data_IF_717325500002
#
_entry.id   IF_717325500002
#
_cell.length_a   1.000
_cell.length_b   1.000
_cell.length_c   1.000
_cell.angle_alpha   90.00
_cell.angle_beta   90.00
_cell.angle_gamma   90.00
#
_symmetry.space_group_name_H-M   'P 1'
#
loop_
_entity.id
_entity.type
_entity.pdbx_description
1 polymer ?
#
# COMPACT_ATOMS: atom_id res chain seq x y z
N UNK A 1 -2.07 -25.18 -7.11
CA UNK A 1 -0.76 -25.40 -8.15
C UNK A 1 0.40 -24.11 -7.84
N UNK A 2 0.95 -24.00 -6.90
CA UNK A 2 2.46 -23.55 -6.66
C UNK A 2 2.98 -23.34 -7.96
N UNK A 3 3.43 -22.28 -8.54
CA UNK A 3 4.39 -22.29 -10.10
C UNK A 3 5.97 -22.77 -9.47
N UNK A 4 6.69 -23.58 -9.58
CA UNK A 4 7.71 -24.00 -9.20
C UNK A 4 9.32 -23.27 -9.21
N UNK A 5 9.18 -22.05 -9.54
CA UNK A 5 9.66 -20.76 -9.78
C UNK A 5 9.54 -19.54 -9.26
N UNK A 6 10.73 -19.17 -8.07
CA UNK A 6 10.42 -17.46 -8.09
C UNK A 6 11.11 -16.73 -9.30
N UNK A 7 10.36 -15.64 -9.28
CA UNK A 7 11.30 -14.83 -10.31
C UNK A 7 12.39 -13.88 -9.28
N UNK A 8 13.41 -13.89 -9.79
CA UNK A 8 14.89 -12.87 -9.15
C UNK A 8 14.71 -11.85 -9.79
N UNK A 9 14.04 -10.75 -9.25
CA UNK A 9 13.96 -9.18 -9.62
C UNK A 9 15.48 -8.67 -9.84
N UNK A 10 15.47 -7.88 -10.85
CA UNK A 10 16.67 -7.20 -11.01
C UNK A 10 16.56 -5.66 -10.04
N UNK A 11 17.91 -4.97 -9.83
CA UNK A 11 18.14 -3.74 -8.51
C UNK A 11 17.14 -2.95 -8.93
N UNK A 12 17.06 -2.37 -10.28
CA UNK A 12 15.65 -1.66 -10.98
C UNK A 12 14.49 -1.89 -10.29
N UNK A 13 14.30 -3.20 -10.75
CA UNK A 13 12.69 -3.59 -10.55
C UNK A 13 12.44 -3.62 -9.32
N UNK A 14 13.40 -3.77 -8.40
CA UNK A 14 13.74 -3.83 -6.60
C UNK A 14 13.76 -2.44 -6.35
N UNK A 15 14.15 -1.10 -7.19
CA UNK A 15 14.15 -0.02 -6.48
C UNK A 15 12.51 1.00 -7.30
N UNK A 16 12.18 0.19 -7.88
CA UNK A 16 10.26 0.50 -8.26
C UNK A 16 9.54 0.13 -7.53
N UNK A 17 9.86 -1.20 -6.90
CA UNK A 17 8.60 -1.84 -5.99
C UNK A 17 8.84 -1.44 -4.64
N UNK A 18 10.64 -1.28 -3.94
CA UNK A 18 10.33 -0.24 -3.16
C UNK A 18 10.06 1.13 -3.20
N UNK A 19 9.56 1.95 -3.82
CA UNK A 19 9.10 3.21 -4.09
C UNK A 19 7.10 2.88 -4.16
N UNK A 20 6.74 1.45 -4.25
CA UNK A 20 5.17 1.10 -4.21
C UNK A 20 5.29 0.90 -2.47
N UNK A 21 6.42 -0.08 -2.26
CA UNK A 21 6.25 -0.42 -0.94
C UNK A 21 5.90 0.76 0.07
N UNK A 22 6.81 1.67 -0.32
CA UNK A 22 6.96 3.23 1.09
C UNK A 22 5.43 3.78 1.15
N UNK A 23 4.77 3.85 -0.40
CA UNK A 23 3.20 4.30 -0.55
C UNK A 23 1.99 3.45 0.27
N UNK A 24 2.28 1.96 0.82
CA UNK A 24 1.54 0.87 1.04
C UNK A 24 2.15 0.67 2.25
N UNK A 25 3.45 1.57 3.09
CA UNK A 25 3.66 1.81 4.45
C UNK A 25 2.88 2.90 4.65
N UNK A 26 2.57 4.14 4.20
CA UNK A 26 2.15 5.04 4.63
C UNK A 26 0.52 4.96 4.50
N UNK A 27 0.46 4.29 3.85
CA UNK A 27 -1.40 3.55 3.38
C UNK A 27 -1.55 3.43 4.95
N UNK A 28 -1.04 2.03 5.21
CA UNK A 28 -0.98 1.34 6.96
C UNK A 28 -0.83 2.30 8.02
N UNK A 29 -0.19 2.97 7.81
CA UNK A 29 -0.07 4.32 8.57
C UNK A 29 -0.98 5.10 9.33
N UNK A 30 -1.82 5.97 8.17
CA UNK A 30 -2.98 6.66 7.67
C UNK A 30 -3.92 5.67 8.28
N UNK A 31 -4.01 4.47 8.02
CA UNK A 31 -5.23 3.59 8.14
C UNK A 31 -5.65 3.20 10.71
N UNK A 32 -3.87 3.12 10.66
CA UNK A 32 -3.75 2.54 11.75
C UNK A 32 -4.15 4.01 12.91
N UNK A 33 -4.08 5.38 12.51
CA UNK A 33 -4.01 6.53 13.01
C UNK A 33 -5.77 6.66 13.00
N UNK A 34 -6.27 6.22 11.61
CA UNK A 34 -8.09 6.54 11.62
C UNK A 34 -8.89 5.05 12.47
N UNK A 35 -8.59 4.29 12.51
CA UNK A 35 -9.08 2.80 12.74
C UNK A 35 -9.40 3.32 14.53
N UNK A 36 -10.65 3.30 14.79
CA UNK A 36 -11.67 3.48 15.94
C UNK A 36 -13.52 3.15 16.08
N UNK A 37 -13.78 2.89 17.56
CA UNK A 37 -15.00 2.38 17.43
C UNK A 37 -16.10 2.95 16.73
N UNK A 38 -16.84 2.71 16.00
CA UNK A 38 -17.96 3.36 15.20
C UNK A 38 -17.32 3.74 13.64
N UNK A 39 -16.00 3.56 13.17
CA UNK A 39 -15.61 3.70 11.90
C UNK A 39 -15.95 2.67 10.83
N UNK A 40 -16.40 2.87 10.19
CA UNK A 40 -16.58 1.89 8.91
C UNK A 40 -15.72 1.82 8.09
N UNK A 41 -15.57 0.51 7.16
CA UNK A 41 -14.57 0.27 6.27
C UNK A 41 -14.47 1.33 5.08
N UNK A 42 -15.82 1.47 4.93
CA UNK A 42 -16.01 2.18 4.12
C UNK A 42 -15.12 4.05 4.11
N UNK A 43 -14.94 4.34 5.13
CA UNK A 43 -14.13 5.89 5.77
C UNK A 43 -12.94 5.28 5.62
N UNK A 44 -12.30 4.00 5.71
CA UNK A 44 -11.12 3.73 6.36
C UNK A 44 -10.49 3.19 4.39
N UNK A 45 -11.58 3.15 3.72
CA UNK A 45 -11.16 2.75 2.29
C UNK A 45 -10.71 4.42 1.53
N UNK A 46 -11.75 5.19 2.35
CA UNK A 46 -11.49 6.87 1.51
C UNK A 46 -10.15 6.87 2.17
N UNK A 47 -10.07 7.02 3.40
CA UNK A 47 -8.85 7.40 3.79
C UNK A 47 -7.20 6.87 2.96
N UNK A 48 -7.66 5.45 2.75
CA UNK A 48 -6.55 4.47 1.94
C UNK A 48 -6.19 5.37 0.93
N UNK A 49 -8.01 5.59 0.07
CA UNK A 49 -7.70 5.59 -1.16
C UNK A 49 -6.64 7.43 -1.67
N UNK A 50 -7.24 8.18 -0.46
CA UNK A 50 -6.74 9.85 -0.48
C UNK A 50 -4.81 9.75 -0.01
N UNK A 51 -4.94 8.89 0.99
CA UNK A 51 -3.36 8.30 0.71
C UNK A 51 -2.70 7.88 -0.10
N UNK A 52 -3.09 7.54 -1.00
CA UNK A 52 -2.19 7.11 -1.91
C UNK A 52 -2.17 8.05 -3.67
N UNK A 53 -3.47 8.70 -3.41
CA UNK A 53 -3.70 9.64 -4.29
C UNK A 53 -2.65 11.08 -4.14
N UNK A 54 -3.09 10.99 -3.30
CA UNK A 54 -1.55 12.57 -2.28
C UNK A 54 -0.17 11.62 -2.34
N UNK A 55 0.21 10.65 -2.83
CA UNK A 55 1.64 9.86 -3.03
C UNK A 55 1.89 9.80 -4.70
N UNK A 56 0.91 10.40 -5.46
CA UNK A 56 0.84 10.33 -6.82
C UNK A 56 1.04 9.02 -7.59
N UNK A 57 0.54 7.94 -6.54
CA UNK A 57 0.12 6.13 -7.04
C UNK A 57 -1.45 6.32 -7.51
N UNK A 58 -1.93 5.74 -8.77
CA UNK A 58 -3.85 5.20 -8.74
C UNK A 58 -3.29 3.77 -8.86
#
# INVERSE_FOLDING_TARGET
MFGNKIEVKTPDQLAQMRQAGLVVAAVIDSLRSAVAPGVTTAELNDVAHETIRSRGAA
#
